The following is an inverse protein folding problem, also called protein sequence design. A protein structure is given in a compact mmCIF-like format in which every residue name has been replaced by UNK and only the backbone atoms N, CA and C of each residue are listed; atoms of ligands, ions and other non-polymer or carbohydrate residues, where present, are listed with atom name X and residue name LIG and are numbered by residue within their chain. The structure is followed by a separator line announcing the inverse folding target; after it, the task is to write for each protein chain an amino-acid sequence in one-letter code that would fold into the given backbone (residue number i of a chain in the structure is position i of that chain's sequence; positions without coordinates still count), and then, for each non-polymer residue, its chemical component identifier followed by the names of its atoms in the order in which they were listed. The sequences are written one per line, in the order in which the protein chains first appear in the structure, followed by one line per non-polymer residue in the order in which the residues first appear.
data_IF_513905797394
#
_entry.id   IF_513905797394
#
_cell.length_a   1.000
_cell.length_b   1.000
_cell.length_c   1.000
_cell.angle_alpha   90.00
_cell.angle_beta   90.00
_cell.angle_gamma   90.00
#
_symmetry.space_group_name_H-M   'P 1'
#
loop_
_entity.id
_entity.type
_entity.pdbx_description
1 polymer ?
#
# COMPACT_ATOMS: atom_id res chain seq x y z
N UNK A 1 -5.37 -0.70 -26.41
CA UNK A 1 -5.84 0.03 -24.57
C UNK A 1 -5.96 -0.95 -24.10
N UNK A 2 -6.52 -0.66 -22.75
CA UNK A 2 -6.85 -1.16 -21.51
C UNK A 2 -8.54 -1.23 -21.97
N UNK A 3 -9.28 -2.43 -21.41
CA UNK A 3 -10.54 -2.60 -21.57
C UNK A 3 -11.19 -3.09 -19.94
N UNK A 4 -11.97 -2.47 -19.52
CA UNK A 4 -12.91 -3.28 -18.61
C UNK A 4 -13.43 -4.33 -18.93
N UNK A 5 -13.48 -5.67 -18.32
CA UNK A 5 -13.83 -6.80 -18.12
C UNK A 5 -14.31 -7.25 -16.85
N UNK A 6 -15.62 -8.59 -17.28
CA UNK A 6 -16.53 -9.04 -16.19
C UNK A 6 -16.09 -10.61 -16.90
N UNK A 7 -16.09 -11.16 -15.25
CA UNK A 7 -15.93 -12.71 -15.40
C UNK A 7 -17.06 -13.28 -14.62
N UNK A 8 -18.17 -14.40 -14.82
CA UNK A 8 -18.99 -14.75 -14.32
C UNK A 8 -19.11 -16.17 -14.02
N UNK A 9 -18.63 -16.60 -13.38
CA UNK A 9 -18.76 -17.98 -12.65
C UNK A 9 -20.46 -18.95 -12.17
N UNK A 10 -20.93 -19.76 -12.29
CA UNK A 10 -21.61 -20.69 -11.46
C UNK A 10 -22.92 -20.98 -12.68
N UNK A 11 -24.02 -21.24 -12.28
CA UNK A 11 -24.96 -22.08 -12.98
C UNK A 11 -26.11 -21.32 -13.70
N UNK A 12 -25.59 -20.05 -13.63
CA UNK A 12 -26.41 -19.22 -14.66
C UNK A 12 -25.85 -18.32 -15.04
N UNK A 13 -25.08 -18.70 -16.04
CA UNK A 13 -23.98 -17.99 -16.73
C UNK A 13 -24.42 -16.92 -17.67
N UNK A 14 -24.57 -15.60 -18.51
CA UNK A 14 -25.08 -14.75 -19.43
C UNK A 14 -24.03 -14.09 -20.29
N UNK A 15 -23.86 -13.87 -20.91
CA UNK A 15 -23.07 -13.12 -21.91
C UNK A 15 -23.56 -12.10 -21.80
N UNK A 16 -24.92 -11.30 -21.99
CA UNK A 16 -25.70 -10.48 -21.81
C UNK A 16 -25.07 -9.57 -20.64
N UNK A 17 -25.19 -10.27 -19.34
CA UNK A 17 -25.35 -9.87 -18.29
C UNK A 17 -23.34 -9.53 -17.88
N UNK A 18 -22.62 -10.32 -18.77
CA UNK A 18 -21.37 -9.90 -18.28
C UNK A 18 -21.27 -9.04 -19.12
N UNK A 19 -21.26 -8.77 -20.12
CA UNK A 19 -21.31 -7.53 -21.30
C UNK A 19 -21.51 -6.52 -20.80
N UNK A 20 -22.65 -6.35 -20.08
CA UNK A 20 -23.18 -5.36 -19.52
C UNK A 20 -22.94 -4.96 -18.30
N UNK A 21 -22.27 -5.26 -17.41
CA UNK A 21 -21.54 -5.83 -16.21
C UNK A 21 -20.21 -4.96 -16.87
N UNK A 22 -19.47 -5.28 -17.93
CA UNK A 22 -18.41 -5.01 -18.39
C UNK A 22 -18.02 -3.30 -18.41
N UNK A 23 -19.31 -3.30 -19.07
CA UNK A 23 -19.75 -1.69 -20.12
C UNK A 23 -19.94 -0.96 -18.82
N UNK A 24 -20.62 -1.45 -17.92
CA UNK A 24 -21.11 -0.42 -16.81
C UNK A 24 -20.09 -0.52 -15.62
N UNK A 25 -19.02 -0.34 -15.38
CA UNK A 25 -17.81 -0.19 -15.23
C UNK A 25 -17.10 0.98 -14.99
N UNK A 26 -17.34 1.98 -14.28
CA UNK A 26 -16.93 4.01 -14.89
C UNK A 26 -15.50 3.66 -15.01
N UNK A 27 -14.77 2.58 -14.96
CA UNK A 27 -13.10 2.60 -15.46
C UNK A 27 -12.50 2.99 -13.94
N UNK A 28 -11.36 3.27 -14.20
CA UNK A 28 -9.94 3.61 -12.72
C UNK A 28 -9.19 4.84 -12.83
N UNK A 29 -9.77 5.53 -13.96
CA UNK A 29 -9.38 7.10 -14.18
C UNK A 29 -10.18 7.79 -12.99
N UNK A 30 -9.36 8.89 -12.20
CA UNK A 30 -9.83 9.66 -11.12
C UNK A 30 -10.71 8.66 -9.94
N UNK A 31 -10.80 7.63 -9.69
CA UNK A 31 -11.06 6.35 -8.65
C UNK A 31 -9.53 6.75 -7.83
N UNK A 32 -9.61 7.49 -6.79
CA UNK A 32 -8.78 7.35 -4.85
C UNK A 32 -8.98 5.96 -4.43
N UNK A 33 -8.57 4.95 -4.77
CA UNK A 33 -8.61 3.48 -4.57
C UNK A 33 -7.59 3.41 -3.52
N UNK A 34 -6.44 4.17 -3.31
CA UNK A 34 -5.35 4.29 -2.27
C UNK A 34 -5.85 4.42 -1.02
N UNK A 35 -6.80 5.16 -0.63
CA UNK A 35 -7.85 5.34 0.55
C UNK A 35 -8.62 3.97 1.49
N UNK A 36 -8.88 3.13 0.04
CA UNK A 36 -9.98 2.03 0.41
C UNK A 36 -8.98 1.05 0.90
N UNK A 37 -7.80 0.99 0.29
CA UNK A 37 -7.01 -0.21 0.07
C UNK A 37 -5.64 0.33 1.66
N UNK A 38 -5.65 1.53 2.22
CA UNK A 38 -5.00 1.73 3.26
C UNK A 38 -5.54 1.20 4.50
N UNK A 39 -4.03 1.38 5.31
CA UNK A 39 -4.54 0.51 6.85
C UNK A 39 -5.22 1.78 7.61
N UNK A 40 -6.08 1.13 8.40
CA UNK A 40 -7.11 2.08 9.48
C UNK A 40 -6.44 2.98 10.49
N UNK A 41 -4.99 1.66 11.12
CA UNK A 41 -3.85 2.54 12.07
C UNK A 41 -2.64 2.40 11.84
N UNK A 42 -1.94 3.11 12.24
CA UNK A 42 -0.41 3.34 12.72
C UNK A 42 -0.23 2.09 12.72
N UNK A 43 1.07 1.16 12.47
CA UNK A 43 1.16 0.24 12.91
C UNK A 43 3.20 -0.25 12.70
N UNK A 44 3.53 -0.61 13.51
CA UNK A 44 5.07 -1.13 12.97
C UNK A 44 5.49 -2.46 12.66
N UNK A 45 6.27 -2.32 11.65
CA UNK A 45 6.81 -3.83 10.45
C UNK A 45 8.34 -3.65 11.06
N UNK A 46 8.58 -5.12 11.57
CA UNK A 46 10.10 -5.44 11.73
C UNK A 46 10.15 -6.47 11.09
N UNK A 47 9.43 -7.17 9.99
CA UNK A 47 9.33 -8.52 9.31
C UNK A 47 10.29 -8.25 8.31
N UNK A 48 11.41 -9.32 8.30
CA UNK A 48 12.20 -8.97 6.81
C UNK A 48 12.37 -9.91 5.83
N UNK A 49 13.00 -10.16 4.90
CA UNK A 49 13.15 -11.19 3.80
C UNK A 49 12.55 -12.74 4.12
N UNK A 50 12.25 -13.25 3.55
CA UNK A 50 12.22 -14.71 3.19
C UNK A 50 12.98 -15.16 3.70
N UNK A 51 13.54 -16.17 4.67
CA UNK A 51 14.92 -16.89 4.95
C UNK A 51 14.85 -18.38 4.95
N UNK A 52 15.29 -18.87 3.30
CA UNK A 52 15.47 -20.46 3.06
C UNK A 52 15.51 -21.66 4.30
N UNK A 53 16.47 -21.06 5.04
CA UNK A 53 17.42 -22.38 6.11
C UNK A 53 16.12 -22.13 7.81
N UNK A 54 15.27 -20.80 7.97
CA UNK A 54 14.74 -21.09 8.82
C UNK A 54 12.98 -21.27 8.03
N UNK A 55 12.46 -21.36 7.12
CA UNK A 55 11.46 -21.19 5.68
C UNK A 55 10.30 -20.34 6.66
N UNK A 56 10.75 -18.82 6.89
CA UNK A 56 10.13 -17.75 7.95
C UNK A 56 10.51 -16.67 7.49
N UNK A 57 10.15 -15.57 7.63
CA UNK A 57 10.07 -13.75 7.72
C UNK A 57 10.54 -13.78 9.21
N UNK A 58 12.22 -13.35 9.29
CA UNK A 58 12.41 -12.92 10.58
C UNK A 58 11.52 -12.10 11.05
N UNK A 59 11.28 -11.64 11.89
CA UNK A 59 11.51 -10.55 13.08
C UNK A 59 12.92 -9.85 13.50
N UNK A 60 13.19 -8.83 12.96
CA UNK A 60 13.99 -8.05 13.89
C UNK A 60 14.07 -7.27 14.97
N UNK A 61 14.79 -7.50 15.65
CA UNK A 61 14.79 -6.44 17.34
C UNK A 61 14.90 -4.80 16.80
N UNK A 62 13.79 -4.23 17.22
CA UNK A 62 14.21 -2.92 16.99
C UNK A 62 15.48 -1.60 17.56
N UNK A 63 16.24 -2.43 18.53
CA UNK A 63 17.83 -2.11 18.64
C UNK A 63 18.64 -2.10 17.53
N UNK A 64 18.52 -3.27 16.68
CA UNK A 64 19.16 -3.55 15.44
C UNK A 64 19.28 -2.81 14.19
N UNK A 65 17.45 -2.14 14.22
CA UNK A 65 17.48 -0.92 12.77
C UNK A 65 17.85 0.21 13.39
N UNK A 66 19.14 0.74 12.57
CA UNK A 66 19.36 1.82 12.84
C UNK A 66 18.69 3.24 12.28
N UNK A 67 17.67 2.49 11.60
CA UNK A 67 17.24 3.82 11.29
C UNK A 67 15.58 3.49 11.23
N UNK A 68 15.17 5.07 11.41
CA UNK A 68 13.43 5.24 11.32
C UNK A 68 13.15 5.59 9.64
N UNK A 69 11.74 4.85 9.22
CA UNK A 69 11.06 5.02 8.12
C UNK A 69 9.73 5.03 8.34
N UNK A 70 9.28 6.31 8.11
CA UNK A 70 7.41 6.32 8.39
C UNK A 70 7.49 5.99 6.82
N UNK A 71 6.33 5.10 6.67
CA UNK A 71 6.00 4.70 5.27
C UNK A 71 4.44 5.21 5.33
N UNK A 72 3.92 5.51 4.11
CA UNK A 72 2.43 5.86 3.97
C UNK A 72 2.02 4.52 3.33
N UNK A 73 0.93 3.81 3.55
CA UNK A 73 0.25 3.13 3.09
C UNK A 73 -0.96 3.27 2.17
N UNK A 74 -0.65 3.26 0.73
CA UNK A 74 -1.35 3.72 -0.06
C UNK A 74 -1.96 2.34 -0.67
N UNK A 75 -1.50 0.87 0.07
CA UNK A 75 -1.51 -0.07 -0.53
C UNK A 75 -0.68 -0.76 -0.88
N UNK A 76 -0.21 -0.88 0.26
CA UNK A 76 2.17 -1.34 0.30
C UNK A 76 1.94 -2.55 -0.16
N UNK A 77 2.79 -3.08 -0.64
CA UNK A 77 3.17 -4.40 -0.79
C UNK A 77 4.47 -4.61 0.47
N UNK A 78 4.05 -5.68 1.25
CA UNK A 78 4.67 -6.62 2.26
C UNK A 78 5.99 -6.23 1.94
N UNK A 79 6.52 -6.89 0.58
CA UNK A 79 7.61 -7.08 0.48
C UNK A 79 8.89 -5.81 0.26
N UNK A 80 8.00 -4.41 -0.12
CA UNK A 80 8.76 -3.54 0.27
C UNK A 80 9.23 -3.26 1.61
N UNK A 81 8.43 -2.96 2.59
CA UNK A 81 8.58 -3.38 3.77
C UNK A 81 9.47 -4.01 4.47
N UNK A 82 9.74 -5.65 4.03
CA UNK A 82 10.23 -6.28 4.28
C UNK A 82 11.85 -6.06 3.53
N UNK A 83 12.10 -5.80 3.05
CA UNK A 83 13.12 -4.84 1.67
C UNK A 83 14.15 -4.00 3.11
N UNK A 84 13.07 -2.95 3.18
CA UNK A 84 13.30 -2.10 4.04
C UNK A 84 14.13 -2.63 5.63
N UNK A 85 13.57 -3.68 6.05
CA UNK A 85 14.00 -3.97 7.38
C UNK A 85 15.17 -4.45 7.20
N UNK A 86 15.49 -5.41 5.88
CA UNK A 86 16.21 -5.87 5.82
C UNK A 86 17.58 -4.42 5.84
N UNK A 87 17.50 -3.53 5.25
CA UNK A 87 18.56 -2.14 4.87
C UNK A 87 18.46 -1.94 6.54
N UNK A 88 17.89 -2.13 7.52
CA UNK A 88 18.31 -1.69 8.98
C UNK A 88 17.21 -1.02 9.06
N UNK A 89 16.03 -0.49 8.26
CA UNK A 89 14.98 -0.07 8.87
C UNK A 89 13.80 -0.09 9.69
N UNK A 90 13.91 0.71 10.92
CA UNK A 90 12.41 -0.03 12.04
C UNK A 90 11.17 1.13 10.73
N UNK A 91 10.46 0.50 10.38
CA UNK A 91 9.30 1.03 9.56
C UNK A 91 7.93 1.22 10.87
N UNK A 92 7.68 2.18 10.59
CA UNK A 92 6.17 3.15 11.02
C UNK A 92 5.74 3.05 10.28
N UNK A 93 4.16 2.54 9.99
CA UNK A 93 3.48 2.62 8.48
C UNK A 93 2.02 3.22 9.19
N UNK A 94 1.49 4.34 8.39
CA UNK A 94 0.84 5.09 8.65
C UNK A 94 -0.07 5.39 7.60
N UNK A 95 -1.41 5.54 8.12
CA UNK A 95 -2.48 5.52 6.88
C UNK A 95 -2.26 6.64 6.14
N UNK A 96 -2.71 6.44 4.89
CA UNK A 96 -2.49 7.22 3.48
C UNK A 96 -3.14 8.63 3.40
N UNK A 97 -4.25 9.25 4.57
CA UNK A 97 -4.32 10.29 4.92
C UNK A 97 -3.52 11.18 6.06
N UNK A 98 -2.23 10.20 6.60
CA UNK A 98 -1.74 10.99 7.82
C UNK A 98 -0.92 12.36 7.79
N UNK A 99 -1.62 13.36 8.16
CA UNK A 99 -1.08 14.40 8.05
C UNK A 99 0.80 14.62 7.91
N UNK A 100 0.84 15.58 7.17
CA UNK A 100 2.92 15.66 6.95
C UNK A 100 3.48 16.16 8.39
N UNK A 101 2.60 16.81 9.17
CA UNK A 101 2.59 17.48 11.05
C UNK A 101 3.67 15.91 11.68
N UNK A 102 2.38 15.15 11.37
CA UNK A 102 2.46 14.22 12.43
C UNK A 102 3.46 13.03 12.10
N UNK A 103 3.51 12.87 10.70
CA UNK A 103 4.50 12.13 10.27
C UNK A 103 6.27 12.54 10.68
N UNK A 104 6.61 14.47 10.70
CA UNK A 104 7.62 14.90 11.39
C UNK A 104 7.27 14.81 12.78
N UNK A 105 6.31 14.56 13.35
CA UNK A 105 6.87 14.91 15.00
C UNK A 105 7.43 13.34 15.25
N UNK A 106 7.24 12.06 14.20
CA UNK A 106 7.65 10.76 14.53
C UNK A 106 9.58 10.74 14.69
N UNK A 107 9.90 11.71 14.03
CA UNK A 107 11.27 12.44 13.73
C UNK A 107 11.99 11.08 12.52
N UNK A 108 11.63 10.74 11.62
CA UNK A 108 11.88 9.80 10.87
C UNK A 108 13.91 10.35 10.09
N UNK A 109 14.13 8.96 10.05
CA UNK A 109 15.65 9.15 9.18
C UNK A 109 15.07 9.03 7.65
N UNK A 110 14.14 9.00 7.22
CA UNK A 110 13.08 9.03 5.76
C UNK A 110 11.72 8.75 5.87
N UNK A 111 11.05 9.45 4.97
CA UNK A 111 9.77 8.83 4.16
C UNK A 111 10.05 8.09 3.56
N UNK A 112 9.03 6.97 3.19
CA UNK A 112 8.70 6.13 2.27
C UNK A 112 7.29 6.17 2.11
N UNK A 113 7.34 6.34 0.24
CA UNK A 113 5.53 6.34 -0.34
C UNK A 113 5.12 5.20 -1.06
N UNK A 114 4.14 4.65 -0.58
CA UNK A 114 4.13 3.26 -1.28
C UNK A 114 3.93 2.98 -2.05
N UNK A 115 3.59 1.94 -3.61
CA UNK A 115 2.95 1.58 -4.19
C UNK A 115 1.49 1.52 -4.23
N UNK A 116 0.26 2.13 -5.24
CA UNK A 116 -1.41 1.72 -4.37
C UNK A 116 -1.69 1.96 -5.63
N UNK A 117 -3.09 1.50 -5.61
CA UNK A 117 -4.22 1.12 -7.00
C UNK A 117 -4.23 1.97 -7.68
N UNK A 118 -4.77 2.25 -8.53
CA UNK A 118 -5.60 3.47 -8.85
C UNK A 118 -4.72 4.24 -9.94
N UNK A 119 -5.16 6.11 -9.79
CA UNK A 119 -4.93 6.85 -10.44
C UNK A 119 -3.71 7.86 -8.98
N UNK A 120 -3.06 8.49 -8.61
CA UNK A 120 -2.82 9.48 -8.16
C UNK A 120 -2.64 10.65 -8.19
N UNK A 121 -3.46 11.04 -9.26
CA UNK A 121 -3.61 12.95 -9.75
C UNK A 121 -5.18 12.93 -8.75
N UNK A 122 -5.88 12.31 -8.07
CA UNK A 122 -7.18 12.36 -7.28
C UNK A 122 -6.75 12.38 -5.67
N UNK A 123 -4.97 12.09 -5.77
CA UNK A 123 -5.07 12.01 -4.36
C UNK A 123 -4.06 13.12 -3.78
N UNK A 124 -5.02 14.00 -3.19
CA UNK A 124 -4.83 15.61 -3.05
C UNK A 124 -4.33 15.83 -1.38
N UNK A 125 -4.57 14.53 -0.68
CA UNK A 125 -4.10 14.80 0.58
C UNK A 125 -2.70 14.41 0.67
N UNK A 126 -2.33 13.55 0.02
CA UNK A 126 -0.93 12.86 -0.37
C UNK A 126 0.05 14.06 -1.24
N UNK A 127 -0.48 14.88 -2.10
CA UNK A 127 0.52 15.72 -2.86
C UNK A 127 0.39 16.72 -1.74
N UNK A 128 -0.51 17.19 -1.04
CA UNK A 128 -0.24 18.55 0.30
C UNK A 128 0.80 18.15 1.37
N UNK A 129 1.02 16.79 2.06
CA UNK A 129 1.38 16.04 2.39
C UNK A 129 3.19 16.36 2.43
N UNK A 130 3.43 15.92 0.75
CA UNK A 130 4.62 16.10 0.03
C UNK A 130 5.43 17.47 -0.70
N UNK A 131 4.55 18.58 -0.48
CA UNK A 131 4.70 19.45 -0.85
C UNK A 131 5.14 20.66 0.76
#
# INVERSE_FOLDING_TARGET
GSQNGCIMAGDNISDEAAIAAARGFPGLKGMDLAKVVSTEKTYEWRSSVWNLATDSHPTIDASELPYHVVAYDYGVKWNILRMLVERGCRVTVVPAQTPASDVLALNPDGVFLSNGPGDPEPCDYAIKAIQ
#
